data_IF_023740952818
#
_entry.id   IF_023740952818
#
_cell.length_a   1.000
_cell.length_b   1.000
_cell.length_c   1.000
_cell.angle_alpha   90.00
_cell.angle_beta   90.00
_cell.angle_gamma   90.00
#
_symmetry.space_group_name_H-M   'P 1'
#
loop_
_entity.id
_entity.type
_entity.pdbx_description
1 polymer ?
#
# COMPACT_ATOMS: atom_id res chain seq x y z
N UNK A 1 17.44 -10.95 -8.04
CA UNK A 1 17.01 -9.90 -6.89
C UNK A 1 16.38 -10.28 -5.72
N UNK A 2 16.53 -9.61 -4.94
CA UNK A 2 15.88 -9.75 -3.36
C UNK A 2 14.44 -9.57 -3.50
N UNK A 3 13.37 -10.86 -3.02
CA UNK A 3 12.14 -10.86 -2.68
C UNK A 3 11.71 -10.57 -1.16
N UNK A 4 10.73 -10.10 -1.06
CA UNK A 4 9.97 -10.03 0.17
C UNK A 4 9.03 -10.63 -0.29
N UNK A 5 8.87 -12.38 1.26
CA UNK A 5 8.02 -13.14 1.12
C UNK A 5 7.09 -12.92 1.84
N UNK A 6 7.35 -11.83 3.31
CA UNK A 6 6.31 -11.87 4.54
C UNK A 6 6.81 -10.68 5.07
N UNK A 7 5.80 -10.02 5.53
CA UNK A 7 5.66 -8.73 6.40
C UNK A 7 4.83 -8.89 7.21
N UNK A 8 5.63 -9.12 8.88
CA UNK A 8 4.63 -10.06 10.14
C UNK A 8 3.89 -11.01 9.70
N UNK A 9 2.50 -10.94 9.40
CA UNK A 9 1.49 -12.24 9.26
C UNK A 9 0.94 -12.56 8.01
N UNK A 10 1.55 -11.24 7.35
CA UNK A 10 1.01 -11.14 5.73
C UNK A 10 1.80 -11.79 5.14
N UNK A 11 1.54 -12.52 3.94
CA UNK A 11 1.93 -13.20 2.83
C UNK A 11 1.82 -12.63 1.72
N UNK A 12 3.32 -12.01 1.29
CA UNK A 12 3.02 -11.10 -0.19
C UNK A 12 4.56 -11.82 -0.99
N UNK A 13 4.30 -11.56 -1.92
CA UNK A 13 5.88 -11.63 -3.38
C UNK A 13 6.12 -10.64 -3.62
N UNK A 14 6.51 -9.49 -3.20
CA UNK A 14 7.41 -8.20 -3.87
C UNK A 14 8.66 -8.22 -3.94
N UNK A 15 9.09 -7.40 -5.26
CA UNK A 15 10.56 -6.97 -5.24
C UNK A 15 10.60 -5.42 -5.31
N UNK A 16 10.83 -4.88 -4.15
CA UNK A 16 11.02 -3.87 -3.43
C UNK A 16 12.09 -3.09 -4.25
N UNK A 17 11.64 -2.31 -4.97
CA UNK A 17 11.85 -1.11 -6.13
C UNK A 17 11.31 0.25 -6.09
N UNK A 18 12.05 1.41 -5.90
CA UNK A 18 11.60 2.83 -6.56
C UNK A 18 11.24 3.51 -4.92
N UNK A 19 9.76 4.07 -5.14
CA UNK A 19 9.37 4.32 -3.88
C UNK A 19 7.83 3.54 -3.55
N UNK A 20 8.60 3.15 -2.08
CA UNK A 20 7.02 2.05 -1.59
C UNK A 20 6.03 2.85 -0.54
N UNK A 21 5.16 2.41 -0.83
CA UNK A 21 4.18 2.06 0.62
C UNK A 21 3.71 1.27 0.77
N UNK A 22 3.92 0.84 2.29
CA UNK A 22 3.14 -0.20 2.91
C UNK A 22 2.05 0.71 3.52
N UNK A 23 0.82 -0.40 2.85
CA UNK A 23 -0.77 0.20 3.68
C UNK A 23 -1.27 -0.83 4.50
N UNK A 24 -1.75 -0.92 5.67
CA UNK A 24 -2.47 -2.21 6.15
C UNK A 24 -4.07 -1.41 6.34
N UNK A 25 -4.94 -1.91 5.76
CA UNK A 25 -6.32 -1.90 5.60
C UNK A 25 -7.36 -2.96 5.86
N UNK A 26 -8.46 -2.76 6.20
CA UNK A 26 -9.51 -3.20 6.19
C UNK A 26 -9.22 -4.38 4.78
N UNK A 27 -9.88 -5.64 5.06
CA UNK A 27 -10.34 -6.30 3.80
C UNK A 27 -12.02 -6.28 3.35
N UNK A 28 -12.25 -5.21 2.79
CA UNK A 28 -14.00 -4.85 2.29
C UNK A 28 -13.31 -4.84 1.13
N UNK A 29 -14.82 -4.95 0.31
CA UNK A 29 -15.21 -4.19 -1.04
C UNK A 29 -14.54 -2.75 -1.16
N UNK A 30 -14.31 -2.24 -2.16
CA UNK A 30 -13.91 -0.77 -2.78
C UNK A 30 -12.63 -0.41 -1.99
N UNK A 31 -11.56 -1.20 -1.31
CA UNK A 31 -10.89 -0.56 -0.29
C UNK A 31 -9.44 -0.27 -1.47
N UNK A 32 -9.31 -1.02 -2.41
CA UNK A 32 -7.99 -0.99 -3.20
C UNK A 32 -8.34 -0.18 -4.26
N UNK A 33 -9.35 0.29 -4.61
CA UNK A 33 -10.19 1.28 -5.35
C UNK A 33 -9.69 2.69 -4.96
N UNK A 34 -10.17 2.55 -3.65
CA UNK A 34 -10.03 4.19 -3.28
C UNK A 34 -8.81 4.29 -3.19
N UNK A 35 -7.61 3.58 -2.36
CA UNK A 35 -6.25 4.17 -2.01
C UNK A 35 -5.67 4.08 -4.17
N UNK A 36 -5.95 3.73 -5.12
CA UNK A 36 -5.85 3.61 -5.87
C UNK A 36 -6.14 5.53 -6.63
N UNK A 37 -7.56 5.89 -6.11
CA UNK A 37 -8.32 6.49 -6.95
C UNK A 37 -7.69 8.02 -6.33
N UNK A 38 -7.35 7.63 -4.92
CA UNK A 38 -6.61 8.44 -3.74
C UNK A 38 -5.38 9.22 -4.08
N UNK A 39 -4.43 8.24 -4.48
CA UNK A 39 -2.86 8.45 -5.72
C UNK A 39 -3.26 9.13 -7.00
N UNK A 40 -4.33 8.30 -7.85
CA UNK A 40 -4.52 8.96 -9.01
C UNK A 40 -4.65 10.61 -8.71
N UNK A 41 -5.57 11.15 -7.87
CA UNK A 41 -6.15 12.26 -7.73
C UNK A 41 -4.83 13.56 -7.27
N UNK A 42 -3.51 12.59 -7.05
CA UNK A 42 -2.60 13.70 -6.35
C UNK A 42 -1.33 13.80 -7.89
N UNK A 43 -1.79 12.55 -9.41
CA UNK A 43 -1.13 12.40 -10.06
C UNK A 43 -0.12 11.60 -9.99
N UNK A 44 0.06 10.94 -8.66
CA UNK A 44 0.81 9.61 -8.83
C UNK A 44 0.55 8.01 -8.96
N UNK A 45 1.34 8.10 -10.35
CA UNK A 45 1.24 6.19 -10.57
C UNK A 45 1.79 5.36 -9.95
N UNK A 46 1.19 4.45 -10.06
CA UNK A 46 1.44 3.20 -9.53
C UNK A 46 2.38 1.79 -10.41
N UNK A 47 3.49 1.49 -10.33
CA UNK A 47 4.43 0.49 -11.01
C UNK A 47 4.07 -0.79 -10.43
N UNK A 48 3.70 -1.08 -9.36
CA UNK A 48 3.36 -2.35 -8.60
C UNK A 48 2.32 -2.62 -7.66
N UNK A 49 1.65 -3.20 -7.38
CA UNK A 49 0.64 -3.44 -6.18
C UNK A 49 0.62 -4.99 -6.23
N UNK A 50 1.28 -5.13 -4.97
CA UNK A 50 1.13 -6.56 -3.90
C UNK A 50 0.11 -6.28 -2.61
N UNK A 51 -0.66 -7.19 -2.88
CA UNK A 51 -1.61 -7.79 -1.78
C UNK A 51 -1.87 -8.98 -1.17
N UNK A 52 -1.40 -8.67 0.61
CA UNK A 52 -1.02 -10.00 1.58
C UNK A 52 -2.28 -10.19 2.14
N UNK A 53 -2.85 -10.85 2.14
CA UNK A 53 -3.49 -11.22 3.30
C UNK A 53 -3.50 -11.81 4.75
N UNK A 54 -3.91 -11.42 5.95
CA UNK A 54 -3.76 -12.16 6.88
C UNK A 54 -4.12 -12.97 7.30
N UNK A 55 -3.34 -14.63 8.14
CA UNK A 55 -3.90 -15.66 7.82
C UNK A 55 -5.17 -16.06 8.28
N UNK A 56 -5.46 -15.34 9.71
CA UNK A 56 -6.92 -15.41 10.01
C UNK A 56 -7.21 -14.09 10.64
N UNK A 57 -7.64 -13.12 9.85
CA UNK A 57 -8.36 -11.64 9.91
C UNK A 57 -8.69 -10.95 8.30
N UNK A 58 -9.69 -9.91 9.16
CA UNK A 58 -10.02 -8.84 7.85
C UNK A 58 -9.46 -7.48 7.44
N UNK A 59 -8.10 -8.02 7.96
CA UNK A 59 -7.15 -7.47 7.19
C UNK A 59 -5.98 -7.39 6.18
N UNK A 60 -5.74 -6.56 5.39
CA UNK A 60 -5.03 -6.35 3.84
C UNK A 60 -3.33 -5.63 4.37
N UNK A 61 -2.62 -6.15 3.78
CA UNK A 61 -1.46 -5.03 3.78
C UNK A 61 -1.43 -5.11 2.26
N UNK A 62 -0.97 -3.60 1.66
CA UNK A 62 -0.78 -3.47 0.40
C UNK A 62 1.14 -3.29 0.12
N UNK A 63 1.65 -3.49 -0.29
CA UNK A 63 2.63 -3.04 -1.06
C UNK A 63 2.58 -2.51 -2.51
N UNK A 64 2.84 -1.16 -2.13
CA UNK A 64 2.79 -0.38 -3.51
C UNK A 64 4.58 -0.01 -3.81
N UNK A 65 4.51 -0.12 -5.00
CA UNK A 65 5.79 1.03 -5.95
C UNK A 65 5.06 1.57 -6.57
N UNK A 66 5.04 3.05 -6.51
CA UNK A 66 4.82 4.26 -6.85
C UNK A 66 6.45 5.11 -8.10
N UNK A 67 5.41 6.02 -9.57
CA UNK A 67 6.37 6.23 -9.88
C UNK A 67 7.55 7.81 -9.61
N UNK A 68 7.09 8.03 -8.24
CA UNK A 68 7.39 9.18 -7.68
C UNK A 68 6.87 9.51 -6.30
N UNK A 69 7.91 9.94 -5.38
CA UNK A 69 7.77 10.23 -3.87
C UNK A 69 6.37 10.54 -3.70
N UNK A 70 5.60 9.84 -2.80
CA UNK A 70 4.18 10.37 -2.51
C UNK A 70 4.17 11.51 -1.76
N UNK A 71 3.83 12.56 -2.32
CA UNK A 71 3.73 14.07 -1.12
C UNK A 71 3.02 14.03 -0.27
N UNK A 72 3.12 14.97 0.84
CA UNK A 72 2.49 14.95 2.04
C UNK A 72 0.97 15.29 2.38
N UNK A 73 0.28 15.78 1.59
CA UNK A 73 -1.18 15.77 1.17
C UNK A 73 -1.79 14.51 0.41
N UNK A 74 -1.04 13.89 -0.02
CA UNK A 74 -1.46 12.17 -0.47
C UNK A 74 -1.27 11.34 0.58
N UNK A 75 -0.16 11.57 1.18
CA UNK A 75 0.01 10.86 2.87
C UNK A 75 -1.53 11.17 3.12
N UNK A 76 -1.36 12.07 3.94
CA UNK A 76 -2.35 12.56 4.98
C UNK A 76 -3.87 12.15 4.46
N UNK A 77 -4.39 12.30 3.07
CA UNK A 77 -5.66 11.81 2.45
C UNK A 77 -5.65 10.58 2.70
N UNK A 78 -4.74 9.48 2.35
CA UNK A 78 -4.44 8.25 2.76
C UNK A 78 -4.88 7.63 4.05
N UNK A 79 -4.21 8.36 4.82
CA UNK A 79 -4.32 8.28 6.46
C UNK A 79 -5.67 8.86 6.71
N UNK A 80 -6.38 9.53 6.09
CA UNK A 80 -7.65 10.38 6.47
C UNK A 80 -8.67 9.16 6.52
N UNK A 81 -8.90 7.98 5.66
CA UNK A 81 -9.70 6.47 4.97
C UNK A 81 -9.90 6.02 6.07
N UNK A 82 -11.09 5.64 6.25
CA UNK A 82 -11.45 5.28 7.86
C UNK A 82 -11.40 3.24 7.33
N UNK A 83 -10.89 2.99 6.11
CA UNK A 83 -10.56 1.99 5.88
C UNK A 83 -9.19 1.27 5.58
N UNK A 84 -8.31 2.70 6.05
CA UNK A 84 -7.20 2.30 5.96
C UNK A 84 -6.40 2.46 7.75
N UNK A 85 -5.98 1.49 8.09
CA UNK A 85 -4.98 1.58 9.38
C UNK A 85 -4.04 1.98 9.58
N UNK A 86 -2.98 2.33 8.84
CA UNK A 86 -1.91 2.81 8.63
C UNK A 86 -1.28 2.97 7.36
N UNK A 87 -0.21 3.59 6.95
CA UNK A 87 0.64 4.10 6.00
C UNK A 87 2.19 4.37 5.94
N UNK A 88 3.11 3.72 5.73
CA UNK A 88 4.14 3.82 5.60
C UNK A 88 5.39 4.17 4.80
N UNK A 89 5.92 5.20 4.55
CA UNK A 89 7.08 5.40 3.25
C UNK A 89 7.91 4.34 3.62
N UNK A 90 8.71 3.71 2.67
CA UNK A 90 9.86 2.80 2.59
C UNK A 90 10.78 2.97 1.54
N UNK A 91 11.98 3.78 2.35
CA UNK A 91 12.96 4.39 1.26
C UNK A 91 14.06 3.50 1.24
N UNK A 92 14.55 2.65 0.03
CA UNK A 92 15.53 1.84 0.45
C UNK A 92 17.15 2.24 0.06
#
# INVERSE_FOLDING_TARGET
MPRIIRINDFYLEAVPEGHLLLIQSDDRPGVIGLIGTTLGRHDININSMQVGQKYHGRKNIILLSTGSRVGKEALEELIGLSQVDSVRTIEL
#
